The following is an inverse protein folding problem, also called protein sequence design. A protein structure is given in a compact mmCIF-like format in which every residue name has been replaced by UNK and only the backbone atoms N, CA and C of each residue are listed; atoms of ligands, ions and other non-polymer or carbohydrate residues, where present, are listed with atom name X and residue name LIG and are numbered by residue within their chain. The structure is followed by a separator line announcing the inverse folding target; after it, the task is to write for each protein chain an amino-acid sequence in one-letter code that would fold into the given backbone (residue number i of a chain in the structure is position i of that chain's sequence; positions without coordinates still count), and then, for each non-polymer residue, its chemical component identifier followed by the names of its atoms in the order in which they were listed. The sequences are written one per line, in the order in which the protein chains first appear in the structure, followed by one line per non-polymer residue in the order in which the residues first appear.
data_IF_728330921360
#
_entry.id   IF_728330921360
#
_cell.length_a   1.000
_cell.length_b   1.000
_cell.length_c   1.000
_cell.angle_alpha   90.00
_cell.angle_beta   90.00
_cell.angle_gamma   90.00
#
_symmetry.space_group_name_H-M   'P 1'
#
loop_
_entity.id
_entity.type
_entity.pdbx_description
1 polymer ?
#
# COMPACT_ATOMS: atom_id res chain seq x y z
N UNK A 1 -8.79 -11.32 26.17
CA UNK A 1 -8.31 -9.49 26.51
C UNK A 1 -8.73 -8.24 25.54
N UNK A 2 -9.28 -7.56 25.51
CA UNK A 2 -9.86 -6.57 25.43
C UNK A 2 -8.87 -5.99 24.52
N UNK A 3 -9.52 -5.49 22.53
CA UNK A 3 -8.87 -4.87 21.72
C UNK A 3 -9.61 -3.36 22.43
N UNK A 4 -8.22 -2.34 22.50
CA UNK A 4 -8.52 -0.81 22.80
C UNK A 4 -7.31 -0.53 21.22
N UNK A 5 -8.60 0.23 20.51
CA UNK A 5 -8.42 1.23 19.68
C UNK A 5 -6.76 2.21 20.28
N UNK A 6 -5.91 2.38 19.24
CA UNK A 6 -4.80 3.23 20.06
C UNK A 6 -4.10 4.47 18.20
N UNK A 7 -4.01 5.42 18.94
CA UNK A 7 -3.28 6.52 17.81
C UNK A 7 -1.91 6.63 18.04
N UNK A 8 -1.35 7.06 17.16
CA UNK A 8 0.49 7.19 17.16
C UNK A 8 0.85 8.88 16.66
N UNK A 9 1.68 9.45 16.84
CA UNK A 9 1.59 10.59 16.13
C UNK A 9 3.04 10.23 15.68
N UNK A 10 3.67 10.53 14.55
CA UNK A 10 4.90 10.55 13.34
C UNK A 10 5.49 12.10 13.34
N UNK A 11 6.90 11.81 14.32
CA UNK A 11 7.63 12.77 13.57
C UNK A 11 8.02 13.65 12.87
N UNK A 12 7.93 14.35 12.43
CA UNK A 12 8.11 15.27 10.92
C UNK A 12 9.64 14.95 10.63
N UNK A 13 10.61 14.80 11.76
CA UNK A 13 12.18 14.66 11.75
C UNK A 13 12.38 12.92 11.90
N UNK A 14 13.20 12.99 10.60
CA UNK A 14 13.48 11.10 10.50
C UNK A 14 15.05 10.84 10.72
N UNK A 15 16.00 12.03 11.29
CA UNK A 15 16.99 12.04 12.24
C UNK A 15 17.34 10.62 12.68
N UNK A 16 16.85 10.62 13.40
CA UNK A 16 16.65 9.39 14.49
C UNK A 16 16.14 8.15 14.16
N UNK A 17 15.51 8.41 12.52
CA UNK A 17 15.40 7.00 12.40
C UNK A 17 16.17 5.65 11.76
N UNK A 18 16.23 4.30 11.68
CA UNK A 18 16.78 3.69 11.01
C UNK A 18 17.00 3.79 10.09
N UNK A 19 18.20 3.67 9.41
CA UNK A 19 18.84 3.64 7.92
C UNK A 19 18.73 2.52 7.09
N UNK A 20 17.51 2.00 6.25
CA UNK A 20 17.06 0.92 5.55
C UNK A 20 17.95 1.28 4.37
N UNK A 21 17.88 -0.02 3.67
CA UNK A 21 18.28 0.05 1.87
C UNK A 21 18.27 1.56 1.45
N UNK A 22 17.27 2.33 1.79
CA UNK A 22 16.14 2.82 0.80
C UNK A 22 16.14 3.79 1.33
N UNK A 23 16.50 4.79 2.95
CA UNK A 23 16.61 5.17 3.47
C UNK A 23 15.60 5.28 4.71
N UNK A 24 15.12 6.15 5.43
CA UNK A 24 14.41 5.99 6.61
C UNK A 24 13.32 4.88 6.86
N UNK A 25 13.67 3.57 8.02
CA UNK A 25 12.44 2.93 8.59
C UNK A 25 11.87 3.72 8.65
N UNK A 26 10.44 3.92 8.53
CA UNK A 26 9.40 4.74 9.37
C UNK A 26 8.97 3.29 10.64
N UNK A 27 8.53 3.66 11.75
CA UNK A 27 8.11 3.07 12.95
C UNK A 27 6.59 2.29 12.54
N UNK A 28 6.46 1.01 12.97
CA UNK A 28 5.69 0.59 12.66
C UNK A 28 4.46 1.14 13.78
N UNK A 29 3.79 1.76 13.19
CA UNK A 29 2.09 1.85 13.86
C UNK A 29 1.18 1.32 14.61
N UNK A 30 -0.15 1.87 14.80
CA UNK A 30 -1.26 1.49 15.38
C UNK A 30 -2.05 0.97 13.95
N UNK A 31 -1.73 1.17 12.44
CA UNK A 31 -2.51 0.94 11.54
C UNK A 31 -0.96 -0.26 10.52
N UNK A 32 0.08 -0.27 11.67
CA UNK A 32 0.95 -0.75 10.84
C UNK A 32 2.00 -0.03 10.24
N UNK A 33 2.41 -0.28 8.80
CA UNK A 33 2.85 0.33 8.27
C UNK A 33 2.08 0.92 6.80
N UNK A 34 2.56 1.97 6.41
CA UNK A 34 2.13 2.92 5.40
C UNK A 34 3.01 3.41 4.90
N UNK A 35 2.44 4.49 3.22
CA UNK A 35 2.85 5.52 2.87
C UNK A 35 1.68 6.28 2.06
N UNK A 36 1.91 7.96 2.17
CA UNK A 36 1.14 7.98 1.07
C UNK A 36 1.79 8.71 0.25
N UNK A 37 2.31 8.41 -1.29
CA UNK A 37 2.43 9.26 -2.14
C UNK A 37 1.77 10.41 -3.30
N UNK A 38 2.36 11.37 -3.23
CA UNK A 38 1.72 12.29 -3.67
C UNK A 38 2.68 12.91 -5.06
N UNK A 39 2.04 13.03 -6.66
CA UNK A 39 2.76 13.43 -7.47
C UNK A 39 1.95 14.00 -8.77
N UNK A 40 2.47 15.00 -9.40
CA UNK A 40 1.83 15.27 -10.82
C UNK A 40 1.92 14.34 -11.71
N UNK A 41 0.42 14.32 -12.60
CA UNK A 41 -0.17 13.52 -13.35
C UNK A 41 0.59 14.28 -14.48
N UNK A 42 1.10 13.33 -15.66
CA UNK A 42 1.40 13.79 -16.93
C UNK A 42 0.33 14.33 -17.69
N UNK A 43 0.88 15.23 -18.02
CA UNK A 43 -0.62 16.02 -19.31
C UNK A 43 -1.43 14.81 -19.79
N UNK A 44 -2.76 15.02 -20.01
CA UNK A 44 -3.13 14.18 -21.15
C UNK A 44 -3.49 12.92 -20.35
N UNK A 45 -3.18 12.26 -19.23
CA UNK A 45 -3.05 11.16 -18.68
C UNK A 45 -3.71 10.89 -17.55
N UNK A 46 -4.63 11.23 -17.22
CA UNK A 46 -5.87 11.33 -16.11
C UNK A 46 -6.64 10.31 -16.20
N UNK A 47 -6.80 9.75 -17.66
CA UNK A 47 -8.32 8.57 -18.58
C UNK A 47 -6.93 7.66 -18.18
N UNK A 48 -5.78 7.53 -18.27
CA UNK A 48 -5.10 6.18 -19.00
C UNK A 48 -4.87 5.61 -17.14
N UNK A 49 -5.22 7.16 -16.13
CA UNK A 49 -4.89 6.67 -14.73
C UNK A 49 -6.09 5.78 -14.48
N UNK A 50 -7.61 6.18 -14.93
CA UNK A 50 -8.67 5.44 -14.28
C UNK A 50 -8.20 4.19 -15.14
N UNK A 51 -8.26 4.10 -16.29
CA UNK A 51 -8.04 2.62 -17.26
C UNK A 51 -7.36 1.88 -16.63
N UNK A 52 -5.81 2.23 -16.06
CA UNK A 52 -5.24 1.21 -14.95
C UNK A 52 -6.46 0.74 -13.55
N UNK A 53 -6.70 1.55 -13.14
CA UNK A 53 -8.09 0.81 -12.16
C UNK A 53 -8.86 -0.27 -12.32
N UNK A 54 -9.73 0.10 -13.94
CA UNK A 54 -10.35 -0.73 -14.21
C UNK A 54 -9.84 -2.03 -14.49
N UNK A 55 -8.60 -2.25 -15.44
CA UNK A 55 -7.52 -2.93 -15.55
C UNK A 55 -6.98 -3.68 -14.23
N UNK A 56 -6.79 -3.54 -13.16
CA UNK A 56 -6.17 -3.77 -12.29
C UNK A 56 -7.55 -4.31 -11.48
N UNK A 57 -8.93 -3.97 -11.57
CA UNK A 57 -10.33 -4.56 -10.79
C UNK A 57 -10.65 -5.90 -11.27
N UNK A 58 -10.14 -5.97 -13.09
CA UNK A 58 -10.38 -7.38 -13.98
C UNK A 58 -9.73 -8.00 -13.67
N UNK A 59 -8.38 -7.89 -13.39
CA UNK A 59 -6.94 -8.85 -13.00
C UNK A 59 -7.17 -9.23 -11.45
N UNK A 60 -8.01 -8.55 -10.82
CA UNK A 60 -8.56 -9.01 -9.61
C UNK A 60 -9.62 -9.91 -9.22
N UNK A 61 -10.76 -9.80 -10.45
CA UNK A 61 -11.69 -10.70 -10.71
C UNK A 61 -10.91 -11.96 -10.90
N UNK A 62 -9.97 -12.07 -12.31
CA UNK A 62 -9.38 -13.63 -12.45
C UNK A 62 -8.26 -14.05 -11.77
N UNK A 63 -7.44 -13.14 -10.38
CA UNK A 63 -6.94 -13.66 -9.75
C UNK A 63 -6.72 -12.55 -8.29
N UNK A 64 -7.79 -13.12 -7.02
CA UNK A 64 -7.76 -12.07 -6.06
C UNK A 64 -6.79 -12.17 -5.29
N UNK A 65 -5.58 -13.13 -5.65
CA UNK A 65 -4.44 -13.23 -4.45
C UNK A 65 -3.23 -12.56 -5.47
N UNK A 66 -3.26 -12.13 -6.42
CA UNK A 66 -2.22 -11.40 -7.20
C UNK A 66 -1.97 -10.36 -5.61
N UNK A 67 -2.53 -9.13 -5.61
CA UNK A 67 -2.00 -8.20 -4.34
C UNK A 67 -1.34 -9.28 -3.03
N UNK A 68 -1.22 -10.21 -2.90
CA UNK A 68 -1.28 -11.12 -1.70
C UNK A 68 0.39 -10.83 -1.30
N UNK A 69 1.17 -10.73 -1.94
CA UNK A 69 2.95 -10.30 -1.88
C UNK A 69 2.98 -9.56 -1.01
N UNK A 70 2.08 -8.41 -1.22
CA UNK A 70 1.96 -7.12 -0.83
C UNK A 70 1.20 -6.95 0.80
N UNK A 71 1.06 -8.05 1.62
CA UNK A 71 0.37 -8.17 2.62
C UNK A 71 -0.39 -6.55 3.05
N UNK A 72 -1.18 -6.60 1.99
CA UNK A 72 -1.71 -5.28 2.31
C UNK A 72 -3.06 -5.32 3.06
N UNK A 73 -3.18 -3.94 4.25
CA UNK A 73 -4.58 -3.81 4.48
C UNK A 73 -5.33 -3.21 3.73
N UNK A 74 -5.04 -2.32 2.92
CA UNK A 74 -5.77 -1.17 2.27
C UNK A 74 -4.85 -0.45 1.42
N UNK A 75 -5.50 -0.33 -0.04
CA UNK A 75 -4.96 0.53 -0.81
C UNK A 75 -6.16 1.59 -1.44
N UNK A 76 -5.43 2.76 -1.68
CA UNK A 76 -6.26 3.80 -2.39
C UNK A 76 -5.51 4.71 -3.42
N UNK A 77 -5.92 5.26 -4.32
CA UNK A 77 -5.50 5.71 -5.75
C UNK A 77 -7.11 7.08 -5.57
N UNK A 78 -6.12 7.87 -5.97
CA UNK A 78 -6.99 9.19 -5.89
C UNK A 78 -6.30 10.57 -6.96
N UNK A 79 -7.42 10.80 -7.77
CA UNK A 79 -7.14 12.10 -8.49
C UNK A 79 -7.66 13.06 -8.10
N UNK A 80 -7.26 14.06 -7.88
CA UNK A 80 -7.44 15.62 -7.42
C UNK A 80 -6.93 16.77 -8.22
N UNK A 81 -7.07 18.03 -7.95
CA UNK A 81 -6.83 19.49 -8.52
C UNK A 81 -7.37 18.97 -9.92
N UNK A 82 -8.16 19.18 -10.15
CA UNK A 82 -8.70 18.70 -11.53
C UNK A 82 -8.24 17.82 -12.42
N UNK A 83 -7.57 16.55 -11.80
CA UNK A 83 -6.97 15.10 -12.17
C UNK A 83 -5.48 15.69 -12.52
N UNK A 84 -4.97 16.74 -12.01
CA UNK A 84 -3.38 16.98 -12.50
C UNK A 84 -2.67 16.63 -11.31
N UNK A 85 -3.22 15.84 -9.93
CA UNK A 85 -2.24 15.67 -9.17
C UNK A 85 -3.35 14.09 -8.74
N UNK A 86 -1.73 13.15 -8.26
CA UNK A 86 -2.51 11.67 -7.79
C UNK A 86 -1.98 11.46 -6.33
N UNK A 87 -2.96 10.82 -5.90
CA UNK A 87 -2.25 10.03 -3.97
C UNK A 87 -2.52 8.74 -4.49
N UNK A 88 -1.30 8.44 -3.75
CA UNK A 88 -1.79 6.51 -3.36
C UNK A 88 -1.29 6.38 -2.39
N UNK A 89 -2.01 5.98 -1.50
CA UNK A 89 -2.06 5.23 0.15
C UNK A 89 -2.46 4.13 0.07
N UNK A 90 -1.11 3.85 0.89
CA UNK A 90 -1.27 2.04 1.45
C UNK A 90 -0.87 2.23 3.05
N UNK A 91 -1.60 1.04 2.90
CA UNK A 91 -1.56 0.17 4.63
C UNK A 91 -1.29 -1.56 4.31
N UNK A 92 0.17 -1.39 5.46
CA UNK A 92 0.61 -2.96 5.06
C UNK A 92 1.29 -3.39 5.70
N UNK A 93 2.12 -4.63 6.08
CA UNK A 93 2.26 -5.64 7.23
C UNK A 93 4.26 -5.39 7.40
N UNK A 94 4.58 -5.18 6.45
CA UNK A 94 5.92 -5.08 6.28
C UNK A 94 6.42 -3.38 6.05
N UNK A 95 7.72 -3.20 6.09
CA UNK A 95 8.27 -1.96 5.80
C UNK A 95 8.77 -1.54 4.48
N UNK A 96 8.68 -0.46 4.44
CA UNK A 96 9.06 0.55 3.08
C UNK A 96 9.64 -0.91 2.55
N UNK A 97 10.48 -0.76 2.32
CA UNK A 97 11.91 -1.74 1.68
C UNK A 97 11.86 -2.51 1.12
N UNK A 98 10.71 -3.77 2.20
CA UNK A 98 10.16 -4.88 2.01
C UNK A 98 9.03 -4.92 1.17
N UNK A 99 8.34 -4.22 1.02
CA UNK A 99 7.13 -3.52 0.24
C UNK A 99 7.45 -3.20 -1.01
N UNK A 100 8.43 -2.18 -0.80
CA UNK A 100 8.94 -2.29 -2.92
C UNK A 100 9.90 -2.83 -3.24
N UNK A 101 10.77 -3.94 -2.73
CA UNK A 101 11.05 -4.85 -3.47
C UNK A 101 10.16 -6.36 -3.68
N UNK A 102 8.53 -6.35 -3.16
CA UNK A 102 7.60 -7.50 -3.39
C UNK A 102 6.82 -6.34 -4.40
N UNK A 103 6.76 -5.59 -4.66
CA UNK A 103 5.70 -4.52 -5.47
C UNK A 103 6.64 -5.12 -6.99
N UNK A 104 8.05 -4.57 -6.76
CA UNK A 104 8.90 -4.51 -7.91
C UNK A 104 8.93 -6.06 -8.57
N UNK A 105 9.11 -7.38 -7.86
CA UNK A 105 9.23 -8.75 -7.74
C UNK A 105 7.79 -8.76 -8.96
N UNK A 106 6.24 -8.31 -7.85
CA UNK A 106 5.02 -8.41 -8.84
C UNK A 106 4.91 -7.69 -9.91
N UNK A 107 5.27 -6.67 -10.24
CA UNK A 107 4.84 -6.11 -11.39
C UNK A 107 5.69 -6.99 -12.97
N UNK A 108 6.99 -7.36 -12.33
CA UNK A 108 8.12 -7.89 -13.09
C UNK A 108 7.29 -9.17 -13.36
N UNK A 109 6.74 -9.87 -12.63
CA UNK A 109 6.33 -11.55 -12.93
C UNK A 109 4.31 -11.48 -13.42
N UNK A 110 3.97 -10.65 -13.23
CA UNK A 110 2.63 -10.17 -13.73
C UNK A 110 2.86 -9.64 -14.54
N UNK A 111 3.37 -9.04 -15.13
CA UNK A 111 3.42 -8.22 -16.79
C UNK A 111 2.86 -6.81 -16.69
N UNK A 112 2.07 -6.64 -15.20
CA UNK A 112 1.26 -5.58 -15.13
C UNK A 112 2.38 -4.09 -15.01
N UNK A 113 1.74 -3.17 -15.85
CA UNK A 113 2.14 -1.82 -15.56
C UNK A 113 2.22 -1.16 -14.88
N UNK A 114 2.71 -0.05 -13.67
CA UNK A 114 1.91 0.62 -12.80
C UNK A 114 1.56 1.88 -13.04
N UNK A 115 0.24 2.03 -12.18
CA UNK A 115 -0.14 3.27 -11.88
C UNK A 115 0.95 4.59 -12.54
N UNK A 116 2.17 4.51 -11.82
CA UNK A 116 3.41 5.62 -12.08
C UNK A 116 3.75 5.96 -13.59
N UNK A 117 3.70 4.86 -13.58
CA UNK A 117 4.19 5.41 -15.51
C UNK A 117 3.19 6.45 -16.42
N UNK A 118 1.92 7.22 -15.23
CA UNK A 118 1.47 8.41 -15.81
C UNK A 118 2.05 9.31 -14.88
N UNK A 119 2.92 9.25 -13.94
CA UNK A 119 3.36 10.53 -13.51
C UNK A 119 4.39 10.75 -13.88
N UNK A 120 5.08 12.65 -13.66
CA UNK A 120 5.72 13.07 -14.22
C UNK A 120 6.71 12.84 -13.80
N UNK A 121 8.12 12.91 -13.95
CA UNK A 121 9.31 11.85 -13.29
C UNK A 121 9.29 11.05 -12.60
N UNK A 122 8.46 10.06 -13.50
CA UNK A 122 8.83 8.59 -13.16
C UNK A 122 9.65 7.84 -13.83
N UNK A 123 10.74 7.45 -13.52
CA UNK A 123 11.71 6.49 -14.42
C UNK A 123 10.91 5.62 -15.52
N UNK A 124 11.84 5.60 -16.48
CA UNK A 124 11.21 4.72 -17.77
C UNK A 124 11.73 3.49 -17.45
N UNK A 125 13.17 3.62 -17.17
CA UNK A 125 13.73 2.23 -16.68
C UNK A 125 13.62 1.39 -15.17
N UNK A 126 12.23 1.60 -14.86
CA UNK A 126 12.20 1.60 -13.36
C UNK A 126 12.14 -0.11 -13.54
N UNK A 127 11.94 -1.32 -14.54
CA UNK A 127 11.96 -2.39 -14.41
C UNK A 127 12.32 -2.98 -14.51
N UNK A 128 14.00 -2.55 -14.94
CA UNK A 128 15.35 -2.91 -15.03
C UNK A 128 16.16 -1.65 -13.77
N UNK A 129 15.31 -1.13 -13.19
CA UNK A 129 16.03 -0.37 -12.16
C UNK A 129 15.40 0.00 -11.10
N UNK A 130 15.32 -0.75 -10.37
CA UNK A 130 14.77 -0.61 -8.69
C UNK A 130 15.00 0.56 -7.90
N UNK A 131 16.38 0.77 -7.86
CA UNK A 131 16.55 1.97 -7.50
C UNK A 131 15.80 3.54 -7.83
N UNK A 132 15.84 3.09 -8.83
CA UNK A 132 14.80 4.71 -9.77
C UNK A 132 13.64 4.40 -9.33
N UNK A 133 12.81 3.42 -9.53
CA UNK A 133 11.35 3.32 -8.51
C UNK A 133 11.48 3.85 -7.53
N UNK A 134 12.56 3.12 -6.48
CA UNK A 134 12.42 3.08 -5.05
C UNK A 134 12.33 4.59 -4.56
N UNK A 135 13.87 5.39 -5.38
CA UNK A 135 13.91 6.99 -5.30
C UNK A 135 12.57 8.01 -5.77
N UNK A 136 11.74 7.28 -6.95
CA UNK A 136 10.67 8.27 -7.53
C UNK A 136 9.98 8.22 -5.85
N UNK A 137 9.47 6.53 -5.24
CA UNK A 137 8.79 6.81 -4.20
C UNK A 137 8.84 7.24 -3.29
N UNK A 138 10.29 7.72 -2.83
CA UNK A 138 10.56 8.24 -1.48
C UNK A 138 10.53 9.32 -1.62
N UNK A 139 10.73 10.12 -3.11
CA UNK A 139 10.99 11.87 -3.23
C UNK A 139 9.11 12.13 -3.38
N UNK A 140 8.17 11.65 -3.59
CA UNK A 140 7.09 12.00 -3.64
C UNK A 140 6.13 11.19 -2.18
N UNK A 141 7.04 10.50 -1.21
CA UNK A 141 6.28 10.58 -0.17
C UNK A 141 6.00 11.67 0.53
N UNK A 142 5.19 11.90 1.51
CA UNK A 142 3.90 12.57 2.11
C UNK A 142 3.37 11.79 3.57
N UNK A 143 4.76 11.79 4.48
CA UNK A 143 4.51 10.77 5.35
C UNK A 143 3.33 11.53 6.67
N UNK A 144 1.97 10.62 6.59
CA UNK A 144 1.36 11.29 7.94
C UNK A 144 1.91 11.71 9.39
N UNK A 145 0.95 12.61 10.12
CA UNK A 145 1.85 13.46 10.96
C UNK A 145 0.82 12.55 12.38
N UNK A 146 0.18 11.64 12.17
CA UNK A 146 -0.41 10.91 13.03
C UNK A 146 -1.27 9.54 12.29
N UNK A 147 -1.27 8.25 13.02
CA UNK A 147 -2.29 7.14 12.38
C UNK A 147 -2.99 6.84 13.11
N UNK A 148 -4.46 6.42 13.07
CA UNK A 148 -5.31 5.65 14.22
C UNK A 148 -5.82 3.94 13.95
N UNK A 149 -5.49 3.12 14.86
CA UNK A 149 -5.94 2.32 14.41
C UNK A 149 -7.17 1.45 15.12
N UNK A 150 -8.08 0.78 14.94
CA UNK A 150 -9.00 0.72 16.09
C UNK A 150 -8.44 -1.03 16.23
N UNK A 151 -8.44 -1.71 15.46
CA UNK A 151 -7.52 -3.26 15.89
C UNK A 151 -5.70 -2.77 15.79
N UNK A 152 -5.34 -2.11 16.84
CA UNK A 152 -3.89 -2.32 16.43
C UNK A 152 -2.91 -2.71 16.32
N UNK A 153 -2.10 -2.63 15.63
CA UNK A 153 -0.96 -3.43 14.85
C UNK A 153 -1.31 -5.27 14.92
N UNK A 154 -2.59 -5.09 14.79
CA UNK A 154 -3.11 -6.67 13.79
C UNK A 154 -2.68 -7.14 12.24
N UNK A 155 -2.02 -7.86 12.01
CA UNK A 155 -1.70 -7.97 10.79
C UNK A 155 -2.95 -8.44 9.62
N UNK A 156 -2.64 -7.97 8.28
CA UNK A 156 -4.23 -8.99 7.41
C UNK A 156 -4.23 -10.31 7.73
N UNK A 157 -2.91 -11.44 7.88
CA UNK A 157 -3.19 -12.83 7.84
C UNK A 157 -3.98 -12.53 9.14
N UNK A 158 -3.44 -11.86 10.13
CA UNK A 158 -4.13 -12.13 12.25
C UNK A 158 -5.54 -12.22 11.31
N UNK A 159 -6.26 -10.60 10.60
CA UNK A 159 -7.49 -10.29 10.83
C UNK A 159 -8.04 -11.83 10.00
N UNK A 160 -7.39 -11.86 8.28
CA UNK A 160 -7.82 -13.25 7.65
C UNK A 160 -8.58 -14.41 8.70
N UNK A 161 -7.41 -14.68 10.05
CA UNK A 161 -7.65 -16.20 10.22
C UNK A 161 -8.56 -15.47 11.61
N UNK A 162 -8.99 -14.70 12.13
CA UNK A 162 -9.40 -14.06 13.33
C UNK A 162 -11.47 -14.32 12.91
N UNK A 163 -11.50 -13.78 11.30
CA UNK A 163 -12.73 -13.88 10.36
C UNK A 163 -12.72 -15.15 10.11
N UNK A 164 -12.16 -16.07 9.56
CA UNK A 164 -12.26 -17.60 9.39
C UNK A 164 -12.75 -18.11 10.77
N UNK A 165 -12.26 -17.59 11.60
CA UNK A 165 -12.88 -18.75 12.99
C UNK A 165 -14.42 -18.24 13.60
N UNK A 166 -14.18 -17.13 13.42
CA UNK A 166 -16.01 -16.47 13.90
C UNK A 166 -16.66 -17.19 12.59
N UNK A 167 -16.35 -17.40 11.68
CA UNK A 167 -17.31 -17.82 10.29
C UNK A 167 -17.69 -19.44 10.79
N UNK A 168 -17.02 -20.23 10.94
CA UNK A 168 -16.53 -21.12 11.22
C UNK A 168 -17.44 -21.96 12.43
N UNK A 169 -17.21 -20.86 13.57
CA UNK A 169 -18.30 -20.94 15.06
C UNK A 169 -19.29 -20.74 14.32
N UNK A 170 -19.91 -19.97 13.78
CA UNK A 170 -21.28 -19.08 13.35
C UNK A 170 -21.66 -20.43 13.01
N UNK A 171 -21.26 -21.56 11.48
CA UNK A 171 -22.23 -22.61 10.94
C UNK A 171 -21.97 -23.50 11.96
N UNK A 172 -21.17 -23.57 12.57
CA UNK A 172 -21.14 -24.52 13.66
C UNK A 172 -22.37 -24.75 14.37
N UNK A 173 -22.45 -23.49 15.01
CA UNK A 173 -23.83 -22.62 15.92
C UNK A 173 -25.36 -22.81 15.18
N UNK A 174 -25.24 -22.41 13.45
CA UNK A 174 -26.46 -23.05 13.03
C UNK A 174 -26.59 -24.13 12.49
N UNK A 175 -26.10 -24.99 12.88
CA UNK A 175 -26.38 -26.65 12.43
C UNK A 175 -26.72 -27.36 13.35
N UNK A 176 -26.77 -26.79 15.10
CA UNK A 176 -26.90 -27.17 15.90
C UNK A 176 -28.38 -26.89 16.29
N UNK A 177 -29.10 -25.83 15.52
CA UNK A 177 -30.40 -25.60 15.57
C UNK A 177 -31.80 -26.04 14.55
#
# INVERSE_FOLDING_TARGET
MEIKPQAAVIAKDTDQLEQGKYGPIFPKTPACYGFTIVARVKPGRAEAMREYGYALARALESDPYLLAPLKLHYLRWVLFDDDTRFMYQGIFDTDFDKYTEDAIALFSKAGVSTAFENLEGFPEDWRTNPEAFVRFVRQHHCPSFIEYGEYPYVTADEIKKALRVKNALSDMLDQLQ
#
